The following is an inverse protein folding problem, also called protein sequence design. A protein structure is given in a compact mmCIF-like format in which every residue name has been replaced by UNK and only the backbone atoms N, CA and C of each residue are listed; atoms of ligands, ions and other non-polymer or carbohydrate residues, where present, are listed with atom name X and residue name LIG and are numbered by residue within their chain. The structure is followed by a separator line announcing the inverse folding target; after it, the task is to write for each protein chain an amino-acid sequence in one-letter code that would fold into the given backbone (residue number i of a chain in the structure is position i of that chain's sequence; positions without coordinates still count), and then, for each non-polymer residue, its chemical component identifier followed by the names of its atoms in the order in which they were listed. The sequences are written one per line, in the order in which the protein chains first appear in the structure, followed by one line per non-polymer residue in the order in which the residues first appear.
data_IF_314381432907
#
_entry.id   IF_314381432907
#
_cell.length_a   1.000
_cell.length_b   1.000
_cell.length_c   1.000
_cell.angle_alpha   90.00
_cell.angle_beta   90.00
_cell.angle_gamma   90.00
#
_symmetry.space_group_name_H-M   'P 1'
#
loop_
_entity.id
_entity.type
_entity.pdbx_description
1 polymer ?
#
# COMPACT_ATOMS: atom_id res chain seq x y z
N UNK A 1 -18.50 -13.10 -13.99
CA UNK A 1 -19.00 -13.05 -15.39
C UNK A 1 -20.45 -11.43 -15.19
N UNK A 2 -19.81 -9.99 -15.40
CA UNK A 2 -21.21 -9.07 -15.33
C UNK A 2 -21.59 -9.63 -16.48
N UNK A 3 -23.00 -9.75 -16.35
CA UNK A 3 -24.22 -10.27 -17.65
C UNK A 3 -25.20 -9.24 -18.09
N UNK A 4 -24.94 -8.19 -17.20
CA UNK A 4 -25.87 -7.12 -17.40
C UNK A 4 -25.25 -5.76 -18.30
N UNK A 5 -26.20 -5.66 -19.46
CA UNK A 5 -25.14 -4.82 -20.18
C UNK A 5 -25.25 -3.11 -20.10
N UNK A 6 -26.59 -2.77 -19.10
CA UNK A 6 -26.49 -1.57 -18.33
C UNK A 6 -25.45 -1.87 -17.30
N UNK A 7 -24.74 -2.33 -16.32
CA UNK A 7 -23.84 -2.65 -15.90
C UNK A 7 -22.07 -2.43 -16.90
N UNK A 8 -22.38 -3.05 -17.96
CA UNK A 8 -21.07 -3.51 -19.01
C UNK A 8 -20.79 -1.60 -19.27
N UNK A 9 -21.70 -0.92 -19.75
CA UNK A 9 -22.26 0.23 -20.25
C UNK A 9 -21.63 1.26 -19.05
N UNK A 10 -21.96 1.41 -18.21
CA UNK A 10 -21.15 1.77 -17.40
C UNK A 10 -19.82 1.99 -16.47
N UNK A 11 -19.80 0.68 -16.47
CA UNK A 11 -18.16 0.33 -16.07
C UNK A 11 -17.48 0.81 -17.63
N UNK A 12 -17.74 0.33 -18.44
CA UNK A 12 -17.26 1.14 -20.04
C UNK A 12 -16.56 2.64 -19.79
N UNK A 13 -17.79 3.45 -19.26
CA UNK A 13 -18.34 5.12 -19.26
C UNK A 13 -16.91 5.43 -18.21
N UNK A 14 -17.20 4.41 -17.00
CA UNK A 14 -16.32 5.57 -15.67
C UNK A 14 -14.88 4.46 -16.03
N UNK A 15 -14.43 3.42 -16.58
CA UNK A 15 -12.84 3.56 -17.46
C UNK A 15 -12.82 4.47 -18.50
N UNK A 16 -13.51 5.31 -19.27
CA UNK A 16 -13.25 5.90 -20.52
C UNK A 16 -13.29 7.21 -20.24
N UNK A 17 -13.89 7.86 -19.04
CA UNK A 17 -14.81 9.55 -19.12
C UNK A 17 -13.46 9.49 -18.19
N UNK A 18 -12.01 9.26 -18.23
CA UNK A 18 -11.38 9.68 -17.08
C UNK A 18 -10.43 11.24 -17.46
N UNK A 19 -11.16 11.15 -19.17
CA UNK A 19 -9.88 12.22 -19.57
C UNK A 19 -8.37 12.01 -20.06
N UNK A 20 -8.27 10.74 -19.54
CA UNK A 20 -6.66 10.27 -20.17
C UNK A 20 -6.57 9.92 -21.84
N UNK A 21 -6.40 9.96 -22.62
CA UNK A 21 -5.50 8.94 -23.98
C UNK A 21 -5.07 7.86 -22.99
N UNK A 22 -4.22 7.71 -22.10
CA UNK A 22 -3.36 6.92 -21.05
C UNK A 22 -3.89 5.37 -20.56
N UNK A 23 -2.99 4.35 -20.74
CA UNK A 23 -3.92 3.16 -20.15
C UNK A 23 -3.55 3.37 -18.82
N UNK A 24 -4.76 2.76 -18.41
CA UNK A 24 -4.85 2.66 -16.63
C UNK A 24 -5.50 2.95 -16.14
N UNK A 25 -6.15 3.18 -14.77
CA UNK A 25 -7.20 3.30 -14.02
C UNK A 25 -7.40 4.68 -13.23
N UNK A 26 -8.18 5.64 -13.56
CA UNK A 26 -7.58 6.90 -12.66
C UNK A 26 -7.35 6.65 -11.15
N UNK A 27 -6.21 7.37 -10.65
CA UNK A 27 -5.69 7.83 -9.28
C UNK A 27 -7.03 8.17 -8.27
N UNK A 28 -7.33 7.37 -6.94
CA UNK A 28 -8.38 8.01 -6.30
C UNK A 28 -9.64 8.06 -6.44
N UNK A 29 -10.33 7.38 -7.24
CA UNK A 29 -11.34 6.68 -7.43
C UNK A 29 -11.25 5.40 -6.89
N UNK A 30 -12.42 5.17 -6.13
CA UNK A 30 -13.31 3.94 -5.04
C UNK A 30 -13.40 3.09 -6.26
N UNK A 31 -14.06 3.61 -7.70
CA UNK A 31 -14.48 2.18 -8.72
C UNK A 31 -13.02 2.05 -9.40
N UNK A 32 -12.18 2.17 -9.54
CA UNK A 32 -10.42 2.01 -9.40
C UNK A 32 -10.02 1.26 -8.73
N UNK A 33 -10.45 1.26 -7.77
CA UNK A 33 -9.64 -0.25 -6.83
C UNK A 33 -10.62 -0.87 -6.83
N UNK A 34 -11.51 -1.09 -7.17
CA UNK A 34 -12.63 -2.54 -7.55
C UNK A 34 -12.27 -2.73 -8.63
N UNK A 35 -12.00 -2.06 -9.63
CA UNK A 35 -11.49 -2.81 -10.74
C UNK A 35 -9.78 -3.21 -11.07
N UNK A 36 -9.25 -2.52 -10.83
CA UNK A 36 -7.66 -3.32 -10.28
C UNK A 36 -7.84 -4.58 -8.83
N UNK A 37 -9.03 -5.04 -8.20
CA UNK A 37 -8.76 -5.77 -7.96
C UNK A 37 -9.38 -6.73 -8.70
N UNK A 38 -10.52 -6.99 -9.38
CA UNK A 38 -11.09 -7.67 -10.31
C UNK A 38 -10.04 -8.23 -11.46
N UNK A 39 -9.56 -7.02 -12.37
CA UNK A 39 -8.79 -7.13 -12.71
C UNK A 39 -7.34 -8.07 -12.72
N UNK A 40 -6.95 -8.10 -10.95
CA UNK A 40 -5.71 -9.17 -10.55
C UNK A 40 -5.93 -10.17 -9.75
N UNK A 41 -7.72 -10.38 -10.39
CA UNK A 41 -8.34 -11.78 -9.51
C UNK A 41 -7.53 -13.00 -10.62
N UNK A 42 -7.47 -12.68 -11.90
CA UNK A 42 -6.58 -13.34 -12.34
C UNK A 42 -5.25 -14.11 -12.16
N UNK A 43 -4.39 -13.24 -11.65
CA UNK A 43 -3.44 -13.10 -10.91
C UNK A 43 -3.19 -14.39 -9.38
N UNK A 44 -4.72 -13.81 -8.85
CA UNK A 44 -4.86 -14.25 -7.71
C UNK A 44 -5.21 -16.15 -7.63
N UNK A 45 -5.98 -16.21 -8.91
CA UNK A 45 -6.20 -18.02 -9.44
C UNK A 45 -4.88 -18.69 -9.51
N UNK A 46 -4.11 -17.54 -10.80
CA UNK A 46 -3.31 -18.85 -11.47
C UNK A 46 -2.13 -18.75 -10.52
N UNK A 47 -1.58 -17.93 -9.10
CA UNK A 47 -0.92 -18.11 -8.19
C UNK A 47 -1.60 -19.11 -6.85
N UNK A 48 -3.11 -19.46 -6.59
CA UNK A 48 -3.63 -19.91 -5.35
C UNK A 48 -3.96 -21.59 -6.36
N UNK A 49 -4.70 -21.62 -7.16
CA UNK A 49 -5.37 -22.72 -7.95
C UNK A 49 -4.47 -23.93 -9.08
N UNK A 50 -3.70 -22.88 -10.01
CA UNK A 50 -2.99 -23.39 -10.82
C UNK A 50 -1.44 -23.68 -10.13
N UNK A 51 -0.59 -22.89 -8.92
CA UNK A 51 0.50 -23.09 -8.79
C UNK A 51 0.93 -23.03 -7.85
N UNK A 52 -0.16 -23.57 -7.08
CA UNK A 52 -0.77 -24.46 -5.86
C UNK A 52 -0.24 -23.75 -4.42
N UNK A 53 0.32 -22.14 -4.32
CA UNK A 53 1.53 -21.52 -3.90
C UNK A 53 0.52 -21.24 -2.12
N UNK A 54 1.23 -21.96 -1.37
CA UNK A 54 0.46 -21.65 0.37
C UNK A 54 0.56 -20.69 0.76
N UNK A 55 1.75 -19.87 0.73
CA UNK A 55 2.06 -18.12 1.42
C UNK A 55 2.02 -17.08 0.34
N UNK A 56 0.89 -16.63 -0.04
CA UNK A 56 0.42 -16.13 -0.67
C UNK A 56 -0.43 -14.65 -0.14
N UNK A 57 -0.10 -13.59 -0.49
CA UNK A 57 -0.40 -12.03 0.31
C UNK A 57 -0.88 -11.28 -0.54
N UNK A 58 -1.83 -10.70 -1.47
CA UNK A 58 -1.71 -9.16 -2.02
C UNK A 58 -3.03 -8.42 -1.58
N UNK A 59 -2.12 -7.32 -1.45
CA UNK A 59 -2.84 -6.02 -1.21
C UNK A 59 -2.80 -4.73 -2.33
N UNK A 60 -3.98 -5.06 -2.91
CA UNK A 60 -3.87 -3.67 -4.67
C UNK A 60 -2.67 -4.39 -5.29
N UNK A 61 -1.82 -3.85 -5.73
CA UNK A 61 -0.93 -4.14 -6.77
C UNK A 61 0.44 -4.68 -6.44
N UNK A 62 0.74 -4.91 -4.96
CA UNK A 62 1.58 -5.18 -3.77
C UNK A 62 1.29 -6.67 -3.57
N UNK A 63 2.01 -7.51 -3.86
CA UNK A 63 2.15 -9.20 -3.27
C UNK A 63 3.13 -9.96 -2.33
N UNK A 64 2.96 -10.63 -2.22
CA UNK A 64 4.28 -11.38 -1.08
C UNK A 64 4.27 -12.58 -1.60
N UNK A 65 4.94 -13.43 -1.76
CA UNK A 65 5.05 -14.53 -1.72
C UNK A 65 5.78 -15.72 -0.84
N UNK A 66 5.69 -16.17 0.19
CA UNK A 66 6.87 -16.55 1.03
C UNK A 66 7.17 -18.20 0.99
N UNK A 67 8.18 -18.81 0.50
CA UNK A 67 8.85 -20.06 0.49
C UNK A 67 10.87 -20.35 0.81
N UNK A 68 10.95 -21.24 1.38
CA UNK A 68 12.20 -21.75 2.19
C UNK A 68 13.03 -22.04 1.21
N UNK A 69 12.70 -22.79 0.23
CA UNK A 69 13.73 -22.60 -0.83
C UNK A 69 13.43 -21.69 -2.11
N UNK A 70 14.71 -20.77 -2.74
CA UNK A 70 15.11 -19.78 -3.22
C UNK A 70 14.94 -19.55 -4.64
N UNK A 71 15.45 -21.16 -5.02
CA UNK A 71 14.96 -21.32 -6.69
C UNK A 71 13.66 -21.37 -6.83
N UNK A 72 12.85 -22.00 -5.74
CA UNK A 72 11.62 -22.04 -6.26
C UNK A 72 11.10 -21.12 -6.56
N UNK A 73 11.29 -19.54 -5.81
CA UNK A 73 10.53 -18.57 -5.42
C UNK A 73 11.29 -18.14 -7.61
N UNK A 74 12.76 -18.10 -7.78
CA UNK A 74 12.61 -17.80 -9.16
C UNK A 74 12.14 -18.50 -10.50
N UNK A 75 11.66 -19.77 -9.94
CA UNK A 75 10.83 -19.99 -10.88
C UNK A 75 9.54 -19.00 -11.21
N UNK A 76 8.84 -19.55 -9.68
CA UNK A 76 7.68 -18.69 -10.01
C UNK A 76 7.92 -16.99 -10.29
N UNK A 77 8.91 -16.50 -10.19
CA UNK A 77 8.68 -15.05 -10.16
C UNK A 77 8.71 -15.06 -12.40
N UNK A 78 9.60 -16.11 -12.51
CA UNK A 78 9.56 -16.37 -14.15
C UNK A 78 8.23 -16.83 -14.67
N UNK A 79 7.21 -18.00 -14.16
CA UNK A 79 6.34 -17.60 -14.26
C UNK A 79 5.30 -16.96 -14.28
N UNK A 80 5.51 -16.00 -12.94
CA UNK A 80 3.91 -15.35 -12.94
C UNK A 80 4.45 -13.85 -13.98
N UNK A 81 5.84 -13.87 -13.73
CA UNK A 81 6.01 -12.59 -15.30
C UNK A 81 5.49 -13.18 -16.37
N UNK A 82 5.25 -13.97 -16.63
CA UNK A 82 4.50 -14.67 -17.97
C UNK A 82 3.35 -14.38 -18.32
N UNK A 83 2.47 -14.90 -17.21
CA UNK A 83 1.03 -14.71 -17.41
C UNK A 83 0.69 -13.25 -17.20
N UNK A 84 1.78 -12.66 -16.10
CA UNK A 84 1.43 -10.61 -16.01
C UNK A 84 1.19 -10.11 -17.49
N UNK A 85 2.42 -10.68 -18.64
CA UNK A 85 2.56 -9.96 -20.08
C UNK A 85 1.88 -10.36 -20.70
N UNK A 86 1.36 -11.90 -20.44
CA UNK A 86 0.51 -12.76 -21.26
C UNK A 86 -0.67 -12.20 -21.51
N UNK A 87 -1.45 -12.64 -19.98
CA UNK A 87 -3.03 -12.37 -19.79
C UNK A 87 -3.41 -11.21 -19.15
N UNK A 88 -2.48 -10.46 -18.93
CA UNK A 88 -2.58 -8.92 -18.17
C UNK A 88 -2.20 -7.57 -18.93
N UNK A 89 -1.09 -8.04 -19.61
CA UNK A 89 -0.13 -6.82 -20.08
C UNK A 89 0.63 -5.99 -19.13
N UNK A 90 0.60 -6.74 -18.07
CA UNK A 90 1.76 -6.36 -17.05
C UNK A 90 2.89 -6.48 -17.07
N UNK A 91 3.62 -6.11 -16.29
CA UNK A 91 4.79 -6.32 -15.87
C UNK A 91 5.19 -6.55 -14.28
N UNK A 92 6.45 -6.58 -13.57
CA UNK A 92 7.41 -6.67 -12.32
C UNK A 92 7.26 -4.96 -12.48
N UNK A 93 7.50 -4.64 -11.08
CA UNK A 93 7.89 -3.31 -10.98
C UNK A 93 9.50 -3.67 -10.66
N UNK A 94 10.31 -2.90 -11.46
CA UNK A 94 11.55 -2.60 -11.11
C UNK A 94 12.72 -3.04 -9.75
N UNK A 95 11.84 -2.71 -8.58
CA UNK A 95 11.76 -2.69 -7.35
C UNK A 95 11.67 -4.28 -7.24
N UNK A 96 10.97 -5.41 -7.56
CA UNK A 96 10.51 -6.62 -7.28
C UNK A 96 11.97 -7.51 -7.04
N UNK A 97 12.18 -8.26 -5.59
CA UNK A 97 13.30 -8.58 -5.15
C UNK A 97 13.05 -9.25 -4.50
N UNK A 98 14.21 -10.84 -4.61
CA UNK A 98 13.72 -12.08 -3.71
C UNK A 98 14.38 -11.85 -2.61
N UNK A 99 14.48 -11.75 -1.14
CA UNK A 99 15.26 -11.65 -0.10
C UNK A 99 15.04 -12.57 1.69
N UNK A 100 15.48 -12.73 2.01
CA UNK A 100 15.58 -13.22 3.33
C UNK A 100 14.49 -12.41 4.28
N UNK A 101 13.27 -13.51 4.40
CA UNK A 101 12.23 -12.83 5.63
C UNK A 101 12.83 -11.71 6.76
N UNK A 102 14.29 -12.19 6.95
CA UNK A 102 15.13 -11.83 8.45
C UNK A 102 15.66 -10.31 8.20
N UNK A 103 15.25 -9.71 6.72
CA UNK A 103 15.32 -8.40 6.85
C UNK A 103 13.84 -7.37 7.30
N UNK A 104 13.02 -8.16 7.28
CA UNK A 104 11.65 -7.31 7.59
C UNK A 104 10.72 -7.20 5.68
N UNK A 105 9.48 -7.28 5.71
CA UNK A 105 8.89 -7.33 4.43
C UNK A 105 8.38 -5.80 4.19
N UNK A 106 8.30 -5.02 3.63
CA UNK A 106 7.82 -3.88 3.56
C UNK A 106 6.23 -4.33 2.85
N UNK A 107 5.28 -3.94 3.42
CA UNK A 107 4.16 -4.60 2.95
C UNK A 107 2.62 -3.40 3.75
N UNK A 108 2.03 -3.08 2.92
CA UNK A 108 0.73 -2.28 3.64
C UNK A 108 0.87 -1.06 4.27
N UNK A 109 2.20 -0.67 4.08
CA UNK A 109 2.83 0.68 4.81
C UNK A 109 3.20 0.18 6.24
N UNK A 110 3.55 -0.95 6.26
CA UNK A 110 4.60 -1.59 7.64
C UNK A 110 5.89 -1.88 7.02
N UNK A 111 6.25 -2.05 7.89
CA UNK A 111 7.97 -3.58 7.56
C UNK A 111 7.50 -4.21 8.88
N UNK A 112 7.42 -5.89 8.40
CA UNK A 112 6.89 -6.89 8.99
C UNK A 112 8.18 -7.30 9.26
N UNK A 113 7.97 -8.04 10.63
CA UNK A 113 8.86 -9.33 10.46
C UNK A 113 7.99 -10.58 11.69
N UNK A 114 8.61 -11.68 11.73
CA UNK A 114 7.89 -12.76 12.43
C UNK A 114 7.04 -12.49 13.48
N UNK A 115 8.12 -12.13 14.46
CA UNK A 115 7.04 -11.62 15.63
C UNK A 115 6.69 -10.12 15.81
N UNK A 116 7.50 -8.79 14.94
CA UNK A 116 6.57 -7.46 15.01
C UNK A 116 6.29 -6.77 14.21
N UNK A 117 5.76 -5.79 14.04
CA UNK A 117 6.13 -4.52 13.15
C UNK A 117 6.21 -3.76 13.29
N UNK A 118 6.71 -2.42 12.80
CA UNK A 118 6.96 -1.38 12.88
C UNK A 118 6.68 -0.61 11.71
N UNK A 119 6.23 0.89 11.81
CA UNK A 119 6.38 1.50 10.48
C UNK A 119 7.34 1.83 9.86
N UNK A 120 6.61 1.90 8.60
CA UNK A 120 8.02 2.58 7.57
C UNK A 120 8.49 3.67 7.86
N UNK A 121 10.46 3.36 7.86
CA UNK A 121 11.12 5.00 8.15
C UNK A 121 10.67 6.17 7.21
N UNK A 122 10.02 5.73 6.19
CA UNK A 122 9.91 6.63 5.41
C UNK A 122 8.53 7.52 5.73
N UNK A 123 7.62 6.87 6.63
CA UNK A 123 6.65 7.61 7.04
C UNK A 123 6.84 8.12 8.20
N UNK A 124 7.54 7.58 9.11
CA UNK A 124 8.12 8.07 10.18
C UNK A 124 8.62 9.71 10.15
N UNK A 125 9.80 9.75 9.07
CA UNK A 125 10.44 10.91 8.59
C UNK A 125 8.93 12.32 7.68
N UNK A 126 8.45 11.34 6.91
CA UNK A 126 7.39 12.46 6.70
C UNK A 126 6.55 12.75 7.74
N UNK A 127 6.06 12.23 9.50
CA UNK A 127 5.39 12.63 10.51
C UNK A 127 6.15 13.55 10.67
N UNK A 128 7.24 13.49 11.19
CA UNK A 128 8.31 13.99 11.67
C UNK A 128 8.09 15.53 11.21
N UNK A 129 8.33 15.88 9.70
CA UNK A 129 8.32 16.92 9.32
C UNK A 129 7.04 17.96 8.73
N UNK A 130 5.64 16.74 8.90
CA UNK A 130 4.46 17.23 8.67
C UNK A 130 4.19 17.93 10.61
N UNK A 131 4.80 17.51 11.25
CA UNK A 131 4.40 17.96 12.82
C UNK A 131 5.38 19.31 13.01
N UNK A 132 6.50 19.39 12.43
CA UNK A 132 7.04 20.73 12.80
C UNK A 132 6.27 21.72 11.60
N UNK A 133 5.40 21.72 10.82
CA UNK A 133 5.01 22.74 10.10
C UNK A 133 3.35 22.71 10.64
N UNK A 134 3.11 21.47 11.22
CA UNK A 134 2.02 21.95 12.46
C UNK A 134 2.13 23.23 13.45
N UNK A 135 3.28 22.58 13.92
CA UNK A 135 3.96 23.41 15.23
C UNK A 135 3.73 24.93 14.66
N UNK A 136 4.08 25.38 13.05
CA UNK A 136 4.65 26.78 12.28
C UNK A 136 3.17 27.15 12.15
N UNK A 137 2.44 26.24 11.95
CA UNK A 137 0.76 26.81 11.51
C UNK A 137 0.02 27.17 12.99
N UNK A 138 0.30 26.55 13.81
CA UNK A 138 -0.17 26.63 14.71
C UNK A 138 0.30 28.16 16.02
N UNK A 139 1.51 28.43 15.58
CA UNK A 139 2.13 29.20 16.41
C UNK A 139 1.98 30.75 15.33
N UNK A 140 1.39 30.55 14.15
CA UNK A 140 1.31 31.75 13.18
C UNK A 140 -0.37 32.15 13.26
N UNK A 141 -1.43 30.94 14.39
CA UNK A 141 -2.67 31.18 14.45
C UNK A 141 -3.84 30.34 13.23
N UNK A 142 -2.93 29.74 12.19
CA UNK A 142 -3.45 29.37 11.05
C UNK A 142 -4.02 27.80 11.43
N UNK A 143 -3.70 27.40 12.58
CA UNK A 143 -4.22 26.13 12.67
C UNK A 143 -4.75 25.81 13.83
N UNK A 144 -5.87 25.26 14.56
CA UNK A 144 -6.18 25.41 15.35
C UNK A 144 -5.92 23.97 16.31
N UNK A 145 -6.37 23.42 17.49
CA UNK A 145 -5.95 22.82 18.62
C UNK A 145 -6.42 21.48 17.90
N UNK A 146 -7.86 21.58 17.63
CA UNK A 146 -8.85 20.59 18.00
C UNK A 146 -8.30 20.15 16.22
N UNK A 147 -7.54 21.13 14.86
CA UNK A 147 -7.07 20.34 14.13
C UNK A 147 -5.57 19.97 14.33
N UNK A 148 -5.14 20.57 15.28
CA UNK A 148 -3.77 19.39 15.68
C UNK A 148 -3.77 18.07 16.56
N UNK A 149 -5.50 18.13 17.46
CA UNK A 149 -5.73 16.88 17.89
C UNK A 149 -5.75 15.76 16.96
N UNK A 150 -6.63 15.87 15.79
CA UNK A 150 -7.05 14.95 14.52
C UNK A 150 -5.71 14.34 14.08
N UNK A 151 -4.81 15.60 13.81
CA UNK A 151 -3.24 15.07 13.26
C UNK A 151 -2.75 14.20 13.66
N UNK A 152 -2.39 14.38 15.01
CA UNK A 152 -1.97 13.42 16.02
C UNK A 152 -3.02 11.92 15.90
N UNK A 153 -3.93 12.27 16.43
CA UNK A 153 -4.99 10.81 16.59
C UNK A 153 -4.78 9.78 15.04
N UNK A 154 -4.81 10.72 14.01
CA UNK A 154 -4.50 9.52 12.89
C UNK A 154 -2.87 9.11 12.91
N UNK A 155 -2.18 10.03 13.67
CA UNK A 155 -0.64 9.52 13.73
C UNK A 155 -0.84 8.11 14.70
N UNK A 156 -1.12 8.75 15.82
CA UNK A 156 -1.30 7.67 17.05
C UNK A 156 -2.46 6.46 16.78
N UNK A 157 -3.46 6.08 16.13
CA UNK A 157 -4.24 5.28 15.37
C UNK A 157 -3.25 4.47 14.08
N UNK A 158 -2.25 4.94 13.42
CA UNK A 158 -1.40 4.30 12.45
C UNK A 158 -0.72 3.66 13.30
N UNK A 159 0.15 4.26 14.13
CA UNK A 159 1.00 3.19 14.89
C UNK A 159 0.34 2.56 16.06
N UNK A 160 -0.94 2.33 16.17
CA UNK A 160 -0.98 1.76 17.47
C UNK A 160 -0.89 0.43 17.25
N UNK A 161 -0.84 -0.19 15.91
CA UNK A 161 -0.99 -1.49 15.18
C UNK A 161 0.88 -2.05 15.58
N UNK A 162 1.41 -1.37 15.46
CA UNK A 162 3.12 -1.26 15.65
C UNK A 162 3.54 -2.20 17.39
N UNK A 163 4.83 -2.21 17.08
CA UNK A 163 5.65 -1.99 18.49
C UNK A 163 6.46 -0.66 18.29
N UNK A 164 6.04 0.58 17.98
CA UNK A 164 6.94 1.55 17.81
C UNK A 164 6.34 2.94 18.76
N UNK A 165 6.06 2.59 20.21
CA UNK A 165 5.42 3.06 21.47
C UNK A 165 7.06 4.17 21.50
N UNK A 166 8.12 4.06 21.82
CA UNK A 166 9.15 4.96 21.69
C UNK A 166 9.28 5.74 20.88
N UNK A 167 8.95 5.14 19.55
CA UNK A 167 8.81 6.03 19.05
C UNK A 167 7.91 7.48 18.69
N UNK A 168 6.71 6.52 18.89
CA UNK A 168 5.94 7.57 19.03
C UNK A 168 6.01 8.81 19.74
N UNK A 169 6.35 8.27 21.06
CA UNK A 169 6.58 9.10 22.09
C UNK A 169 7.36 10.01 21.61
N UNK A 170 8.44 9.62 21.57
CA UNK A 170 9.66 10.59 20.79
C UNK A 170 9.37 11.92 19.72
N UNK A 171 8.47 11.46 19.05
CA UNK A 171 7.87 12.15 18.16
C UNK A 171 6.88 13.31 18.70
N UNK A 172 5.76 12.54 19.94
CA UNK A 172 4.65 13.63 20.26
C UNK A 172 5.87 14.03 21.37
N UNK A 173 6.73 14.23 21.92
CA UNK A 173 7.37 14.97 23.04
C UNK A 173 8.12 15.89 21.95
N UNK A 174 8.40 15.88 20.63
CA UNK A 174 9.10 16.55 19.76
C UNK A 174 7.64 18.02 19.38
N UNK A 175 6.29 17.89 19.94
CA UNK A 175 5.39 18.53 19.36
C UNK A 175 5.28 19.29 20.25
N UNK A 176 5.71 20.33 21.13
CA UNK A 176 5.19 21.61 21.78
C UNK A 176 4.25 22.33 21.40
N UNK A 177 3.36 23.07 21.70
CA UNK A 177 2.70 23.81 21.07
C UNK A 177 2.90 25.17 21.92
N UNK A 178 2.92 26.62 21.00
CA UNK A 178 3.55 27.64 21.44
C UNK A 178 2.57 28.81 20.47
N UNK A 179 2.07 29.24 21.05
CA UNK A 179 1.57 30.74 20.47
C UNK A 179 2.10 31.60 20.43
N UNK A 180 2.53 32.33 19.84
CA UNK A 180 3.82 33.59 19.37
C UNK A 180 2.47 35.07 20.26
#
# INVERSE_FOLDING_TARGET
TVGDEGALWLIEKIVKDNGFEQRGLPIGALTSKLFANAYLDVLDHYVKDELGVRFYVRYMDDFIILHTDKRHLHDLQTLIGSVLWERLKLQFNPKTSIFPASHGIDFAGYRHWVSYRLPRKRNIKRTRRKFKEIRKLYAEGRMDVAQVRSRVASFVGYTKHCKASRTVKGILDELVLQRG
#
